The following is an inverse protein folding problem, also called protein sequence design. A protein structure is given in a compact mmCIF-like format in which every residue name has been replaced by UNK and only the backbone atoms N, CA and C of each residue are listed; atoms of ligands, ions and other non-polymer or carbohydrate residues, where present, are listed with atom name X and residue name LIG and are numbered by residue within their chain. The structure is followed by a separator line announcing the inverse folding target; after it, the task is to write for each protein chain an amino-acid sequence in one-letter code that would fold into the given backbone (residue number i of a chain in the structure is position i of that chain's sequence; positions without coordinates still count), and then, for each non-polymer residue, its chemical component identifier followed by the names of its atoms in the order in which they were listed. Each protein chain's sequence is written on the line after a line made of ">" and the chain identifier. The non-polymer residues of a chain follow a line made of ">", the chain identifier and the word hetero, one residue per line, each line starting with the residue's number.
data_IF_530012526439
#
_entry.id   IF_530012526439
#
_cell.length_a   1.000
_cell.length_b   1.000
_cell.length_c   1.000
_cell.angle_alpha   90.00
_cell.angle_beta   90.00
_cell.angle_gamma   90.00
#
_symmetry.space_group_name_H-M   'P 1'
#
loop_
_entity.id
_entity.type
_entity.pdbx_description
1 polymer ?
#
# COMPACT_ATOMS: atom_id res chain seq x y z
N UNK A 1 6.38 11.50 -18.24
CA UNK A 1 5.17 10.53 -18.51
C UNK A 1 5.56 9.60 -17.65
N UNK A 2 4.63 9.14 -16.74
CA UNK A 2 4.39 8.09 -15.99
C UNK A 2 4.61 6.30 -16.09
N UNK A 3 5.50 6.02 -16.08
CA UNK A 3 5.99 4.74 -16.06
C UNK A 3 5.03 3.64 -15.22
N UNK A 4 4.05 2.69 -15.33
CA UNK A 4 3.65 1.99 -14.80
C UNK A 4 4.37 0.78 -13.98
N UNK A 5 4.70 0.12 -13.03
CA UNK A 5 5.18 -1.36 -13.16
C UNK A 5 4.36 -1.96 -11.81
N UNK A 6 4.26 -3.16 -11.67
CA UNK A 6 3.56 -4.24 -11.06
C UNK A 6 4.75 -4.11 -9.18
N UNK A 7 3.74 -4.22 -8.52
CA UNK A 7 4.15 -4.54 -7.08
C UNK A 7 3.23 -5.67 -6.41
N UNK A 8 3.90 -5.86 -5.60
CA UNK A 8 3.09 -7.10 -4.99
C UNK A 8 2.61 -6.79 -3.39
N UNK A 9 1.55 -6.76 -3.09
CA UNK A 9 0.64 -6.70 -1.52
C UNK A 9 -0.21 -8.34 -1.31
N UNK A 10 -0.26 -8.34 -0.16
CA UNK A 10 -1.26 -9.20 0.71
C UNK A 10 -2.50 -9.52 0.11
N UNK A 11 -3.13 -10.60 0.10
CA UNK A 11 -4.22 -10.63 -0.54
C UNK A 11 -5.15 -9.93 0.74
N UNK A 12 -4.94 -9.71 1.88
CA UNK A 12 -5.98 -9.00 2.71
C UNK A 12 -5.74 -7.63 2.47
N UNK A 13 -5.00 -6.92 1.65
CA UNK A 13 -4.76 -5.15 1.69
C UNK A 13 -5.29 -5.66 0.19
N UNK A 14 -5.20 -6.42 -1.07
CA UNK A 14 -5.95 -6.07 -1.78
C UNK A 14 -7.74 -6.22 -1.79
N UNK A 15 -7.91 -6.71 -0.88
CA UNK A 15 -9.15 -7.01 -0.57
C UNK A 15 -9.65 -5.49 -0.06
N UNK A 16 -8.88 -5.06 0.83
CA UNK A 16 -9.22 -3.77 1.36
C UNK A 16 -8.85 -2.54 1.18
N UNK A 17 -7.82 -2.56 -0.60
CA UNK A 17 -7.67 -1.77 -1.55
C UNK A 17 -8.98 -1.56 -2.46
N UNK A 18 -9.94 -3.27 -2.89
CA UNK A 18 -11.04 -2.87 -3.35
C UNK A 18 -12.07 -2.24 -2.63
N UNK A 19 -12.07 -2.30 -1.16
CA UNK A 19 -12.88 -1.73 -0.72
C UNK A 19 -12.99 -0.31 -0.22
N UNK A 20 -11.86 0.34 -0.54
CA UNK A 20 -11.13 1.56 -0.60
C UNK A 20 -12.09 2.39 -1.79
N UNK A 21 -11.17 1.21 -2.65
CA UNK A 21 -12.04 1.95 -4.25
C UNK A 21 -13.62 1.99 -4.40
N UNK A 22 -14.13 1.23 -3.63
CA UNK A 22 -15.62 1.03 -4.13
C UNK A 22 -16.33 2.22 -2.54
N UNK A 23 -15.85 2.61 -1.68
CA UNK A 23 -16.41 3.22 -0.47
C UNK A 23 -16.24 4.89 -0.76
N UNK A 24 -15.05 5.00 -1.83
CA UNK A 24 -14.45 6.80 -2.16
C UNK A 24 -14.91 7.09 -3.33
N UNK A 25 -14.79 5.87 -4.27
CA UNK A 25 -15.42 6.14 -5.91
C UNK A 25 -14.26 6.82 -6.09
N UNK A 26 -12.61 6.82 -5.65
CA UNK A 26 -11.59 7.07 -6.51
C UNK A 26 -10.82 6.71 -7.43
N UNK A 27 -9.76 7.41 -8.07
CA UNK A 27 -8.88 6.41 -9.13
C UNK A 27 -8.79 5.85 -7.85
N UNK A 28 -7.76 4.73 -8.90
CA UNK A 28 -6.96 3.41 -8.27
C UNK A 28 -5.76 4.53 -7.91
N UNK A 29 -5.30 5.27 -9.01
CA UNK A 29 -3.78 5.70 -7.98
C UNK A 29 -4.02 6.91 -7.28
N UNK A 30 -5.17 7.22 -7.28
CA UNK A 30 -5.63 8.54 -6.17
C UNK A 30 -5.59 7.61 -4.66
N UNK A 31 -6.00 6.73 -4.77
CA UNK A 31 -5.90 5.91 -3.63
C UNK A 31 -4.82 5.35 -3.21
N UNK A 32 -3.83 4.69 -4.21
CA UNK A 32 -2.43 5.08 -3.99
C UNK A 32 -1.40 5.82 -3.15
N UNK A 33 -1.38 6.80 -3.87
CA UNK A 33 -1.11 7.95 -3.73
C UNK A 33 -1.93 8.28 -1.64
N UNK A 34 -2.85 7.96 -1.44
CA UNK A 34 -3.35 8.59 -0.41
C UNK A 34 -2.67 7.59 0.76
N UNK A 35 -2.75 6.10 0.16
CA UNK A 35 -1.62 4.95 0.92
C UNK A 35 -0.38 5.08 1.56
N UNK A 36 0.13 5.59 -0.01
CA UNK A 36 1.38 5.76 0.72
C UNK A 36 1.95 7.18 1.49
N UNK A 37 0.99 7.96 1.54
CA UNK A 37 0.98 9.00 2.30
C UNK A 37 0.70 8.11 3.83
N UNK A 38 0.29 7.55 4.28
CA UNK A 38 0.13 7.08 5.57
C UNK A 38 1.48 6.70 6.16
N UNK A 39 1.53 7.00 7.69
CA UNK A 39 2.80 6.55 8.49
C UNK A 39 2.96 4.88 9.09
N UNK A 40 3.42 4.55 8.45
CA UNK A 40 3.80 3.27 9.65
C UNK A 40 4.91 3.09 10.95
N UNK A 41 4.29 2.92 11.78
CA UNK A 41 5.16 2.86 12.74
C UNK A 41 5.74 1.16 13.39
N UNK A 42 6.93 1.50 14.08
CA UNK A 42 6.93 -0.17 15.11
C UNK A 42 6.03 -0.63 15.28
N UNK A 43 4.92 -0.16 16.03
CA UNK A 43 3.77 -0.64 16.84
C UNK A 43 2.84 -0.75 15.82
N UNK A 44 2.65 -0.02 14.42
CA UNK A 44 2.05 -1.06 13.36
C UNK A 44 2.70 -2.09 12.72
N UNK A 45 4.17 -2.24 12.72
CA UNK A 45 4.75 -3.54 12.21
C UNK A 45 4.68 -4.79 13.14
N UNK A 46 4.20 -4.39 14.63
CA UNK A 46 4.04 -5.62 15.47
C UNK A 46 2.46 -6.49 15.35
N UNK A 47 1.42 -5.08 15.52
CA UNK A 47 0.09 -5.67 15.45
C UNK A 47 -0.50 -5.90 14.26
N UNK A 48 -0.06 -5.66 13.31
CA UNK A 48 -0.49 -6.27 11.77
C UNK A 48 0.75 -6.99 11.02
N UNK A 49 0.21 -8.08 11.90
CA UNK A 49 1.64 -9.37 10.60
C UNK A 49 0.71 -9.20 9.27
N UNK A 50 1.57 -9.12 8.63
CA UNK A 50 0.76 -9.23 7.07
C UNK A 50 1.94 -10.24 6.39
N UNK A 51 0.62 -10.79 5.54
CA UNK A 51 1.31 -12.15 4.73
C UNK A 51 2.12 -11.95 3.72
N UNK A 52 2.73 -13.39 2.99
CA UNK A 52 3.58 -12.14 1.43
C UNK A 52 2.40 -11.76 0.95
N UNK A 53 3.71 -11.23 -0.40
CA UNK A 53 2.32 -10.78 -1.37
C UNK A 53 2.00 -11.52 -2.33
N UNK A 54 0.92 -11.44 -2.47
CA UNK A 54 0.54 -12.94 -3.73
C UNK A 54 -0.05 -11.83 -4.81
N UNK A 55 -0.84 -10.51 -4.52
CA UNK A 55 -1.16 -10.21 -5.58
C UNK A 55 -0.65 -8.95 -6.32
N UNK A 56 -1.08 -9.08 -7.38
CA UNK A 56 -0.18 -8.02 -8.65
C UNK A 56 -1.08 -6.78 -8.37
N UNK A 57 -0.44 -5.66 -8.07
CA UNK A 57 -1.11 -4.12 -8.37
C UNK A 57 -0.68 -3.56 -9.49
N UNK A 58 -0.56 -2.52 -9.93
CA UNK A 58 0.10 -1.45 -10.77
C UNK A 58 0.25 -0.05 -9.76
N UNK A 59 1.39 0.05 -10.10
CA UNK A 59 1.47 1.73 -9.17
C UNK A 59 2.96 2.68 -10.41
N UNK A 60 2.49 3.42 -9.98
CA UNK A 60 3.48 4.35 -10.73
C UNK A 60 5.28 4.25 -10.11
N UNK A 61 6.15 4.50 -11.15
CA UNK A 61 7.38 4.49 -10.58
C UNK A 61 7.73 5.62 -9.68
N UNK A 62 7.16 6.79 -9.83
CA UNK A 62 7.32 7.62 -8.81
C UNK A 62 6.69 7.49 -7.68
N UNK A 63 5.38 6.83 -7.41
CA UNK A 63 5.07 6.16 -6.18
C UNK A 63 5.94 5.17 -5.65
N UNK A 64 6.67 3.76 -6.50
CA UNK A 64 7.39 2.98 -6.01
C UNK A 64 8.50 3.61 -5.38
N UNK A 65 9.65 4.90 -6.23
CA UNK A 65 10.53 5.25 -5.38
C UNK A 65 10.44 5.59 -4.31
N UNK A 66 9.22 6.70 -4.41
CA UNK A 66 8.64 7.49 -3.05
C UNK A 66 8.26 6.50 -1.98
N UNK A 67 7.78 5.21 -2.16
CA UNK A 67 7.34 4.13 -1.26
C UNK A 67 9.34 3.30 -0.60
N UNK A 68 9.74 3.11 -1.55
CA UNK A 68 11.10 2.89 -1.36
C UNK A 68 11.71 3.71 -0.13
N UNK A 69 11.96 5.36 -0.32
CA UNK A 69 12.76 6.54 0.13
C UNK A 69 11.68 6.60 1.49
N UNK A 70 10.40 5.95 1.80
CA UNK A 70 10.03 6.48 3.14
C UNK A 70 10.24 4.71 3.77
N UNK A 71 10.58 3.63 3.38
CA UNK A 71 11.27 2.14 4.01
C UNK A 71 12.28 2.71 5.08
N UNK A 72 11.87 3.40 6.05
CA UNK A 72 12.95 3.82 7.46
C UNK A 72 13.20 2.09 8.43
N UNK A 73 11.80 1.12 7.78
CA UNK A 73 12.71 0.19 8.71
C UNK A 73 12.96 -1.01 7.75
N UNK A 74 13.54 -0.84 6.45
CA UNK A 74 14.15 -1.96 5.65
C UNK A 74 13.38 -3.18 5.69
N UNK A 75 12.42 -2.90 5.41
CA UNK A 75 11.25 -4.42 4.99
C UNK A 75 10.31 -4.59 3.73
N UNK A 76 10.40 -5.54 3.51
CA UNK A 76 9.66 -5.75 2.14
C UNK A 76 8.71 -4.74 1.54
N UNK A 77 9.01 -4.33 0.29
CA UNK A 77 7.83 -3.22 -0.05
C UNK A 77 6.45 -4.26 -0.51
N UNK A 78 6.20 -4.93 -0.48
CA UNK A 78 5.16 -5.49 -0.26
C UNK A 78 4.96 -5.31 1.25
N UNK A 79 5.35 -5.65 1.87
CA UNK A 79 4.87 -5.65 3.46
C UNK A 79 4.34 -3.97 4.20
N UNK A 80 5.41 -3.54 3.56
CA UNK A 80 5.09 -2.02 3.96
C UNK A 80 3.90 -1.31 3.24
N UNK A 81 3.50 -1.59 1.94
CA UNK A 81 2.51 -1.55 0.98
C UNK A 81 1.48 -1.46 1.39
N UNK A 82 1.43 -3.07 2.10
CA UNK A 82 0.02 -3.84 2.41
C UNK A 82 -0.51 -3.26 3.96
N UNK A 83 0.38 -2.45 4.72
CA UNK A 83 0.45 -1.80 5.98
C UNK A 83 -0.67 -0.64 5.40
N UNK A 84 0.45 0.37 5.00
CA UNK A 84 -0.26 1.29 4.47
C UNK A 84 -1.84 1.40 3.80
N UNK A 85 -1.87 0.42 2.84
CA UNK A 85 -3.06 0.03 2.40
C UNK A 85 -4.24 -0.15 3.78
N UNK A 86 -3.53 -1.10 4.28
CA UNK A 86 -4.30 -1.11 6.01
C UNK A 86 -4.84 -0.08 6.63
N UNK A 87 -3.64 0.82 6.95
CA UNK A 87 -4.07 2.28 7.76
C UNK A 87 -5.06 2.92 6.83
N UNK A 88 -4.99 3.34 5.45
CA UNK A 88 -6.37 3.96 5.00
C UNK A 88 -7.35 3.21 4.65
N UNK A 89 -7.75 1.69 4.88
CA UNK A 89 -9.04 1.15 4.97
C UNK A 89 -9.76 1.76 6.50
N UNK A 90 -8.34 1.73 7.76
CA UNK A 90 -9.14 1.89 8.74
C UNK A 90 -9.87 3.24 8.84
N UNK A 91 -9.51 4.36 8.07
CA UNK A 91 -10.58 5.74 7.83
C UNK A 91 -11.33 5.72 6.59
N UNK A 92 -11.57 4.69 6.55
CA UNK A 92 -12.60 4.46 5.28
C UNK A 92 -14.09 3.49 5.66
#
# INVERSE_FOLDING_TARGET
>A
MNKHTLTRISEEAFNELTRIKRATNLPHQTVMQLAIAKEVTESDLLKYPVSKGRKHIRITQDALDALKALNSFKIDIARLLSLKIHKLSLEV
#
